data_IF_342696148585
#
_entry.id   IF_342696148585
#
_cell.length_a   1.000
_cell.length_b   1.000
_cell.length_c   1.000
_cell.angle_alpha   90.00
_cell.angle_beta   90.00
_cell.angle_gamma   90.00
#
_symmetry.space_group_name_H-M   'P 1'
#
loop_
_entity.id
_entity.type
_entity.pdbx_description
1 polymer ?
#
# COMPACT_ATOMS: atom_id res chain seq x y z
N UNK A 1 3.08 -11.15 29.44
CA UNK A 1 1.81 -11.10 28.80
C UNK A 1 0.94 -9.61 29.47
N UNK A 2 0.67 -8.60 28.92
CA UNK A 2 0.14 -7.49 29.23
C UNK A 2 -0.89 -7.35 29.19
N UNK A 3 -2.08 -7.74 29.93
CA UNK A 3 -3.63 -7.75 29.85
C UNK A 3 -4.07 -6.65 29.61
N UNK A 4 -5.02 -5.91 29.22
CA UNK A 4 -5.19 -4.25 28.99
C UNK A 4 -6.50 -4.71 29.85
N UNK A 5 -7.18 -3.92 30.82
CA UNK A 5 -8.38 -3.87 31.85
C UNK A 5 -9.40 -3.16 31.53
N UNK A 6 -10.51 -3.70 31.94
CA UNK A 6 -12.08 -2.80 31.44
C UNK A 6 -11.54 -1.34 31.88
N UNK A 7 -12.61 0.00 31.50
CA UNK A 7 -12.55 1.16 31.77
C UNK A 7 -12.78 1.12 33.52
N UNK A 8 -13.53 0.69 34.12
CA UNK A 8 -14.14 0.33 35.22
C UNK A 8 -13.00 0.00 36.70
N UNK A 9 -12.03 -0.88 35.93
CA UNK A 9 -10.75 -1.45 36.29
C UNK A 9 -9.62 -0.45 36.78
N UNK A 10 -9.26 0.39 35.61
CA UNK A 10 -8.89 1.68 35.69
C UNK A 10 -8.88 2.45 36.44
N UNK A 11 -10.32 2.77 36.48
CA UNK A 11 -10.70 3.94 37.27
C UNK A 11 -10.73 3.32 39.05
N UNK A 12 -10.68 1.87 39.45
CA UNK A 12 -10.26 1.93 40.29
C UNK A 12 -9.17 1.45 41.06
N UNK A 13 -8.52 1.32 39.99
CA UNK A 13 -6.66 0.95 40.24
C UNK A 13 -5.72 2.23 40.24
N UNK A 14 -6.79 3.33 39.39
CA UNK A 14 -6.11 4.61 40.06
C UNK A 14 -7.06 5.71 41.13
N UNK A 15 -7.94 5.13 42.10
CA UNK A 15 -8.53 5.40 43.06
C UNK A 15 -7.57 4.74 44.58
N UNK A 16 -7.14 3.70 43.63
CA UNK A 16 -6.54 2.78 44.83
C UNK A 16 -4.99 3.30 45.30
N UNK A 17 -4.41 3.91 43.73
CA UNK A 17 -3.08 4.30 44.05
C UNK A 17 -3.00 5.64 44.69
N UNK A 18 -4.19 6.26 44.44
CA UNK A 18 -4.46 7.55 45.34
C UNK A 18 -4.64 7.78 46.78
N UNK A 19 -5.41 6.27 47.30
CA UNK A 19 -5.45 6.38 48.51
C UNK A 19 -6.86 6.48 48.69
N UNK A 20 -7.70 6.60 47.89
CA UNK A 20 -9.04 6.97 47.55
C UNK A 20 -10.24 6.40 48.09
N UNK A 21 -10.91 6.30 49.15
CA UNK A 21 -11.87 5.48 49.16
C UNK A 21 -13.20 5.66 48.42
N UNK A 22 -13.86 4.90 48.25
CA UNK A 22 -14.53 4.90 46.93
C UNK A 22 -15.74 5.74 47.49
N UNK A 23 -16.69 5.97 48.56
CA UNK A 23 -17.48 6.70 48.97
C UNK A 23 -17.05 8.04 48.51
N UNK A 24 -15.76 8.73 48.97
CA UNK A 24 -14.92 10.25 48.53
C UNK A 24 -14.76 10.44 46.99
N UNK A 25 -14.71 9.62 46.27
CA UNK A 25 -14.82 9.44 44.54
C UNK A 25 -16.17 9.64 44.28
N UNK A 26 -16.97 8.61 44.59
CA UNK A 26 -18.59 9.12 44.49
C UNK A 26 -18.93 10.78 44.41
N UNK A 27 -18.42 10.66 46.00
CA UNK A 27 -19.14 12.40 46.76
C UNK A 27 -18.42 13.18 45.14
N UNK A 28 -17.17 13.32 45.41
CA UNK A 28 -16.17 14.56 44.49
C UNK A 28 -17.01 14.46 43.18
N UNK A 29 -17.42 13.52 42.32
CA UNK A 29 -17.96 13.89 41.24
C UNK A 29 -19.82 13.20 41.05
N UNK A 30 -20.26 13.43 42.67
CA UNK A 30 -21.55 13.71 42.64
C UNK A 30 -22.51 13.05 42.37
N UNK A 31 -21.95 11.16 42.46
CA UNK A 31 -22.78 10.24 42.65
C UNK A 31 -22.73 9.18 43.68
N UNK A 32 -23.65 8.40 44.00
CA UNK A 32 -24.25 7.24 45.08
C UNK A 32 -22.76 6.25 44.61
N UNK A 33 -22.12 5.98 46.17
CA UNK A 33 -21.35 5.02 46.61
C UNK A 33 -21.47 4.08 45.70
N UNK A 34 -22.77 3.16 45.75
CA UNK A 34 -23.01 2.27 44.66
C UNK A 34 -23.49 2.53 43.45
N UNK A 35 -23.68 3.20 42.62
CA UNK A 35 -23.70 3.57 41.43
C UNK A 35 -21.93 3.76 41.05
N UNK A 36 -20.97 4.41 41.47
CA UNK A 36 -19.61 4.04 41.51
C UNK A 36 -19.30 2.59 41.77
N UNK A 37 -20.14 1.68 42.59
CA UNK A 37 -19.65 0.46 42.52
C UNK A 37 -19.67 -0.30 41.66
N UNK A 38 -20.88 -0.03 40.92
CA UNK A 38 -21.62 -1.17 39.34
C UNK A 38 -21.01 -0.12 38.54
N UNK A 39 -19.94 1.28 38.35
CA UNK A 39 -19.61 1.41 37.40
C UNK A 39 -17.64 0.50 37.31
N UNK A 40 -17.52 0.90 38.91
CA UNK A 40 -15.95 0.07 39.20
C UNK A 40 -15.69 -1.95 38.53
N UNK A 41 -16.95 -1.70 38.68
CA UNK A 41 -16.63 -3.78 38.63
C UNK A 41 -17.68 -4.04 37.22
N UNK A 42 -17.52 -2.52 36.26
CA UNK A 42 -18.14 -2.95 34.77
C UNK A 42 -19.59 -3.37 34.08
N UNK A 43 -20.51 -2.93 35.57
CA UNK A 43 -22.23 -3.71 35.51
C UNK A 43 -22.46 -2.19 34.87
N UNK A 44 -22.61 -1.29 35.47
CA UNK A 44 -22.74 0.16 34.27
C UNK A 44 -21.79 0.97 33.14
N UNK A 45 -22.29 1.03 32.18
CA UNK A 45 -21.09 1.99 31.60
C UNK A 45 -21.68 3.45 31.17
N UNK A 46 -20.46 4.31 31.54
CA UNK A 46 -20.07 5.46 31.44
C UNK A 46 -19.67 5.87 30.22
N UNK A 47 -20.08 7.50 30.09
CA UNK A 47 -19.94 8.37 29.16
C UNK A 47 -20.10 9.58 28.95
N UNK A 48 -19.80 10.13 28.09
CA UNK A 48 -19.69 11.81 28.63
C UNK A 48 -19.23 12.70 29.62
N UNK A 49 -20.43 13.29 30.15
CA UNK A 49 -19.88 14.40 31.20
C UNK A 49 -19.24 13.80 32.74
N UNK A 50 -20.11 12.52 33.28
CA UNK A 50 -19.69 11.51 33.98
C UNK A 50 -18.28 11.01 34.16
N UNK A 51 -18.22 10.33 32.97
CA UNK A 51 -16.32 10.41 32.70
C UNK A 51 -15.55 11.36 33.12
N UNK A 52 -16.10 12.50 32.29
CA UNK A 52 -14.40 13.64 32.10
C UNK A 52 -14.74 14.05 33.72
N UNK A 53 -15.74 14.44 34.65
CA UNK A 53 -15.60 14.13 35.91
C UNK A 53 -14.69 13.18 36.69
N UNK A 54 -15.42 12.10 36.83
CA UNK A 54 -14.35 10.65 37.16
C UNK A 54 -13.00 11.37 36.58
N UNK A 55 -12.90 11.30 35.49
CA UNK A 55 -10.95 11.35 34.98
C UNK A 55 -10.45 12.99 35.60
N UNK A 56 -11.04 14.22 35.88
CA UNK A 56 -10.68 15.11 36.46
C UNK A 56 -10.51 14.58 38.19
N UNK A 57 -11.53 14.20 38.40
CA UNK A 57 -10.95 14.22 39.96
C UNK A 57 -10.07 13.06 40.35
N UNK A 58 -9.41 11.77 39.02
CA UNK A 58 -8.74 11.17 39.33
C UNK A 58 -7.00 11.56 38.55
N UNK A 59 -6.97 12.96 38.24
CA UNK A 59 -6.02 13.33 37.56
C UNK A 59 -5.43 12.71 36.31
N UNK A 60 -6.41 12.02 34.94
CA UNK A 60 -6.31 11.15 34.39
C UNK A 60 -7.09 12.15 32.72
N UNK A 61 -6.04 12.26 31.91
CA UNK A 61 -6.86 12.22 30.20
C UNK A 61 -8.32 11.97 30.27
N UNK A 62 -9.35 12.28 29.92
CA UNK A 62 -10.29 11.51 29.59
C UNK A 62 -10.33 10.70 28.59
N UNK A 63 -9.54 10.82 27.37
CA UNK A 63 -9.38 10.46 26.03
C UNK A 63 -8.21 8.70 26.55
N UNK A 64 -7.55 9.12 27.53
CA UNK A 64 -6.88 8.01 28.56
C UNK A 64 -7.81 6.90 28.99
N UNK A 65 -9.02 7.18 29.37
CA UNK A 65 -10.17 6.25 29.74
C UNK A 65 -10.90 6.09 28.44
N UNK A 66 -11.59 6.79 27.36
CA UNK A 66 -12.15 6.35 26.40
C UNK A 66 -11.57 5.70 25.55
N UNK A 67 -10.27 5.60 25.40
CA UNK A 67 -9.37 4.94 24.37
C UNK A 67 -8.96 3.34 24.84
N UNK A 68 -10.35 2.67 24.39
CA UNK A 68 -10.45 1.03 24.78
C UNK A 68 -10.04 0.56 23.69
N UNK A 69 -9.52 -0.70 23.83
CA UNK A 69 -9.03 -1.69 22.34
C UNK A 69 -10.03 -2.34 22.00
N UNK A 70 -10.71 -1.71 22.08
CA UNK A 70 -12.26 -2.22 21.43
C UNK A 70 -12.22 -2.03 19.64
N UNK A 71 -12.21 -0.54 19.52
CA UNK A 71 -11.60 0.28 17.94
C UNK A 71 -11.10 -0.65 17.35
N UNK A 72 -10.04 -0.90 17.91
CA UNK A 72 -9.01 -2.28 17.25
C UNK A 72 -9.69 -3.25 17.23
N UNK A 73 -9.95 -3.99 17.71
CA UNK A 73 -10.72 -5.69 17.63
C UNK A 73 -11.76 -5.47 16.72
N UNK A 74 -12.95 -4.29 16.52
CA UNK A 74 -13.68 -4.09 15.90
C UNK A 74 -13.69 -3.34 14.38
N UNK A 75 -11.77 -2.33 14.39
CA UNK A 75 -11.59 -2.32 12.60
C UNK A 75 -11.12 -4.01 12.58
N UNK A 76 -10.49 -4.55 13.20
CA UNK A 76 -9.55 -5.61 12.87
C UNK A 76 -10.62 -6.88 11.93
N UNK A 77 -11.96 -6.89 12.59
CA UNK A 77 -13.38 -7.88 12.31
C UNK A 77 -13.89 -7.36 11.06
N UNK A 78 -14.05 -6.08 11.00
CA UNK A 78 -14.43 -5.32 9.79
C UNK A 78 -13.78 -5.65 8.89
N UNK A 79 -11.82 -4.94 8.59
CA UNK A 79 -11.37 -5.19 7.78
C UNK A 79 -11.30 -7.03 7.54
N UNK A 80 -10.97 -8.38 8.47
CA UNK A 80 -11.50 -9.53 8.31
C UNK A 80 -12.53 -9.65 7.53
N UNK A 81 -13.79 -9.26 7.43
CA UNK A 81 -14.98 -9.14 7.27
C UNK A 81 -14.47 -8.77 5.51
N UNK A 82 -14.11 -7.55 5.38
CA UNK A 82 -13.89 -7.01 3.83
C UNK A 82 -12.92 -7.85 3.32
N UNK A 83 -12.34 -8.82 3.76
CA UNK A 83 -11.30 -9.66 2.76
C UNK A 83 -12.22 -10.92 2.47
N UNK A 84 -13.07 -11.09 2.66
CA UNK A 84 -14.31 -12.10 2.81
C UNK A 84 -14.17 -12.34 0.62
N UNK A 85 -14.21 -13.34 0.31
CA UNK A 85 -14.60 -13.61 -1.14
C UNK A 85 -16.14 -13.83 -1.49
N UNK A 86 -16.81 -13.42 -2.79
CA UNK A 86 -18.14 -13.41 -3.05
C UNK A 86 -19.03 -14.41 -2.87
N UNK A 87 -18.04 -15.92 -2.96
CA UNK A 87 -18.64 -17.22 -2.37
C UNK A 87 -18.63 -17.76 -1.26
N UNK A 88 -18.56 -16.75 0.00
CA UNK A 88 -19.27 -16.52 1.71
C UNK A 88 -20.11 -16.85 1.64
N UNK A 89 -20.94 -18.49 1.89
CA UNK A 89 -21.85 -18.74 2.12
C UNK A 89 -22.98 -17.77 2.63
N UNK A 90 -21.92 -17.22 3.87
CA UNK A 90 -23.19 -16.49 4.98
C UNK A 90 -21.83 -15.39 5.84
N UNK A 91 -22.55 -13.82 5.44
CA UNK A 91 -21.75 -12.94 5.82
C UNK A 91 -22.04 -12.47 7.21
N UNK A 92 -21.24 -12.38 8.07
CA UNK A 92 -21.06 -12.12 9.71
C UNK A 92 -21.95 -10.52 9.54
N UNK A 93 -22.80 -10.56 10.95
CA UNK A 93 -23.61 -9.61 11.32
C UNK A 93 -22.57 -8.37 11.59
N UNK A 94 -22.16 -7.36 10.41
CA UNK A 94 -21.15 -6.04 10.72
C UNK A 94 -21.93 -5.22 12.13
N UNK A 95 -23.06 -5.39 12.10
CA UNK A 95 -24.16 -4.11 13.66
C UNK A 95 -23.74 -5.02 14.36
N UNK A 96 -23.51 -6.33 14.68
CA UNK A 96 -23.55 -6.66 15.82
C UNK A 96 -21.70 -7.11 16.31
N UNK A 97 -21.16 -6.84 15.54
CA UNK A 97 -19.18 -7.30 15.52
C UNK A 97 -18.74 -6.44 16.92
N UNK A 98 -19.75 -5.14 17.39
CA UNK A 98 -19.00 -4.45 18.92
C UNK A 98 -19.63 -5.75 20.02
N UNK A 99 -20.50 -6.50 19.63
CA UNK A 99 -21.17 -6.94 20.44
C UNK A 99 -20.59 -8.65 21.02
N UNK A 100 -19.82 -8.60 19.80
CA UNK A 100 -18.82 -9.87 19.40
C UNK A 100 -17.73 -9.83 20.06
N UNK A 101 -17.19 -8.84 19.81
CA UNK A 101 -15.92 -8.49 20.67
C UNK A 101 -15.65 -7.96 21.63
N UNK A 102 -16.90 -7.41 22.61
CA UNK A 102 -16.92 -7.20 23.85
C UNK A 102 -17.11 -8.35 24.30
N UNK A 103 -18.06 -9.56 23.88
CA UNK A 103 -18.25 -11.08 24.69
C UNK A 103 -17.21 -11.87 24.24
N UNK A 104 -16.84 -11.92 23.30
CA UNK A 104 -15.89 -13.26 22.89
C UNK A 104 -14.35 -12.13 22.19
N UNK A 105 -13.59 -11.65 23.23
CA UNK A 105 -12.41 -10.47 23.25
C UNK A 105 -10.97 -11.52 22.29
N UNK A 106 -11.06 -13.12 22.99
CA UNK A 106 -9.57 -13.92 22.41
C UNK A 106 -10.54 -14.27 21.06
N UNK A 107 -11.41 -14.89 20.88
CA UNK A 107 -12.15 -15.14 19.47
C UNK A 107 -11.66 -13.40 18.20
N UNK A 108 -12.20 -12.74 18.84
CA UNK A 108 -12.19 -11.55 18.13
C UNK A 108 -11.02 -11.12 18.06
N UNK A 109 -9.75 -11.53 18.80
CA UNK A 109 -8.07 -11.68 18.43
C UNK A 109 -7.66 -12.18 17.66
N UNK A 110 -8.51 -13.40 17.25
CA UNK A 110 -7.63 -14.58 17.12
C UNK A 110 -8.05 -13.88 15.54
N UNK A 111 -9.08 -14.18 14.89
CA UNK A 111 -9.88 -13.31 13.84
C UNK A 111 -9.13 -12.20 13.09
N UNK A 112 -8.98 -10.96 13.92
CA UNK A 112 -7.73 -10.13 13.73
C UNK A 112 -6.67 -10.42 12.92
N UNK A 113 -5.82 -11.81 13.82
CA UNK A 113 -4.77 -12.12 13.67
C UNK A 113 -4.52 -12.63 12.63
N UNK A 114 -5.73 -13.85 12.23
CA UNK A 114 -6.00 -14.49 11.08
C UNK A 114 -6.36 -14.04 9.61
N UNK A 115 -7.00 -12.39 9.83
CA UNK A 115 -7.00 -11.52 8.76
C UNK A 115 -5.75 -10.88 8.26
N UNK A 116 -4.76 -10.27 9.58
CA UNK A 116 -3.81 -9.97 9.43
C UNK A 116 -2.24 -11.28 8.00
N UNK A 117 -2.67 -12.12 8.98
CA UNK A 117 -1.96 -13.24 8.01
C UNK A 117 -2.32 -13.38 6.74
N UNK A 118 -3.13 -13.57 6.44
CA UNK A 118 -4.12 -14.06 5.19
C UNK A 118 -3.87 -12.49 4.56
N UNK A 119 -4.13 -11.62 4.28
CA UNK A 119 -3.73 -10.40 3.57
C UNK A 119 -1.91 -10.43 3.52
N UNK A 120 -0.96 -10.82 4.30
CA UNK A 120 0.21 -11.17 4.16
C UNK A 120 0.51 -11.89 3.14
N UNK A 121 0.00 -13.18 3.35
CA UNK A 121 -0.54 -14.41 2.24
C UNK A 121 -0.21 -13.94 0.89
N UNK A 122 -1.17 -13.44 0.57
CA UNK A 122 -1.86 -12.53 -0.45
C UNK A 122 -1.25 -11.65 -1.17
N UNK A 123 -0.50 -10.66 -0.34
CA UNK A 123 1.04 -10.29 -1.01
C UNK A 123 1.67 -11.04 -1.19
N UNK A 124 2.55 -11.93 -0.17
CA UNK A 124 3.60 -12.74 -0.99
C UNK A 124 3.24 -13.49 -2.21
N UNK A 125 2.06 -13.89 -2.55
CA UNK A 125 1.41 -14.30 -3.87
C UNK A 125 1.79 -13.46 -4.83
N UNK A 126 1.48 -11.85 -4.48
CA UNK A 126 1.55 -11.19 -5.35
C UNK A 126 2.84 -11.15 -5.92
N UNK A 127 3.82 -10.84 -4.66
CA UNK A 127 4.97 -10.33 -5.36
C UNK A 127 5.54 -11.78 -5.67
N UNK A 128 5.47 -12.68 -5.39
CA UNK A 128 6.14 -14.07 -5.73
C UNK A 128 5.55 -14.40 -7.70
N UNK A 129 4.18 -13.92 -7.98
CA UNK A 129 3.61 -13.72 -9.39
C UNK A 129 4.26 -12.77 -10.22
N UNK A 130 4.49 -11.58 -9.78
CA UNK A 130 5.04 -10.51 -10.24
C UNK A 130 6.55 -10.92 -10.41
N UNK A 131 6.92 -11.67 -9.97
CA UNK A 131 8.58 -12.74 -9.58
C UNK A 131 8.22 -13.33 -10.98
N UNK A 132 7.72 -14.23 -10.76
CA UNK A 132 7.17 -15.23 -11.96
C UNK A 132 7.18 -14.50 -13.17
N UNK A 133 6.53 -13.60 -13.19
CA UNK A 133 6.36 -13.44 -14.72
C UNK A 133 7.05 -11.96 -15.04
N UNK A 134 8.31 -11.27 -14.37
CA UNK A 134 9.00 -10.38 -14.99
C UNK A 134 10.54 -11.10 -15.29
N UNK A 135 10.54 -12.24 -14.66
CA UNK A 135 12.07 -12.66 -14.46
C UNK A 135 12.97 -13.00 -15.71
N UNK A 136 13.20 -12.29 -16.65
CA UNK A 136 13.89 -12.83 -17.85
C UNK A 136 14.70 -13.96 -18.23
N UNK A 137 15.29 -13.93 -16.58
CA UNK A 137 16.27 -15.08 -16.44
C UNK A 137 15.35 -16.69 -16.61
N UNK A 138 14.26 -16.40 -15.84
CA UNK A 138 13.58 -17.48 -15.62
C UNK A 138 12.70 -18.27 -17.12
N UNK A 139 12.37 -16.93 -18.18
CA UNK A 139 11.63 -17.24 -18.99
C UNK A 139 12.85 -17.81 -19.85
N UNK A 140 14.28 -17.00 -20.27
CA UNK A 140 15.57 -17.75 -20.84
C UNK A 140 15.81 -19.11 -20.48
N UNK A 141 15.87 -19.78 -19.35
CA UNK A 141 16.06 -20.74 -18.70
C UNK A 141 14.77 -21.74 -19.10
N UNK A 142 13.72 -21.52 -19.22
CA UNK A 142 12.58 -22.34 -19.95
C UNK A 142 12.92 -22.31 -21.20
N UNK A 143 13.27 -21.71 -21.90
CA UNK A 143 13.46 -21.54 -23.45
C UNK A 143 14.14 -22.54 -23.84
N UNK A 144 15.66 -22.30 -23.14
CA UNK A 144 17.08 -22.82 -23.53
C UNK A 144 16.66 -24.59 -22.71
N UNK A 145 16.05 -25.21 -22.08
CA UNK A 145 15.40 -26.23 -21.64
C UNK A 145 14.53 -26.88 -23.17
N UNK A 146 13.72 -26.00 -23.43
CA UNK A 146 12.80 -26.45 -24.56
C UNK A 146 13.83 -26.67 -25.68
N UNK A 147 14.45 -26.05 -26.13
CA UNK A 147 15.41 -25.64 -27.14
C UNK A 147 16.35 -27.33 -27.02
N UNK A 148 17.01 -26.99 -26.27
CA UNK A 148 18.11 -28.20 -25.94
C UNK A 148 17.45 -29.68 -26.27
N UNK A 149 16.34 -30.18 -25.17
CA UNK A 149 15.59 -31.36 -25.64
C UNK A 149 15.30 -31.14 -27.13
N UNK A 150 15.17 -30.56 -27.63
CA UNK A 150 14.08 -30.26 -28.73
C UNK A 150 16.03 -30.95 -29.72
N UNK A 151 16.58 -30.27 -30.02
CA UNK A 151 17.83 -30.34 -30.41
C UNK A 151 18.60 -31.75 -30.01
N UNK A 152 18.94 -32.08 -29.22
CA UNK A 152 19.04 -33.47 -28.82
C UNK A 152 18.42 -34.40 -29.34
N UNK A 153 16.91 -34.25 -29.31
CA UNK A 153 16.12 -35.24 -30.16
C UNK A 153 16.33 -35.25 -31.61
N UNK A 154 16.26 -34.26 -32.08
CA UNK A 154 16.46 -34.19 -33.56
C UNK A 154 17.58 -34.87 -33.85
N UNK A 155 19.16 -34.33 -33.10
CA UNK A 155 20.22 -34.66 -33.68
C UNK A 155 20.51 -36.52 -33.36
N UNK A 156 19.85 -36.88 -32.31
CA UNK A 156 19.71 -38.22 -32.33
C UNK A 156 18.67 -38.86 -33.14
N UNK A 157 17.79 -38.47 -33.46
CA UNK A 157 16.70 -39.21 -34.36
C UNK A 157 17.19 -39.08 -35.67
N UNK A 158 18.38 -38.49 -36.02
CA UNK A 158 18.97 -37.94 -37.71
C UNK A 158 20.65 -39.49 -37.24
N UNK A 159 21.17 -39.44 -36.42
CA UNK A 159 21.91 -40.72 -36.13
C UNK A 159 21.24 -41.88 -35.82
N UNK A 160 20.03 -42.31 -35.53
CA UNK A 160 19.19 -43.49 -35.47
C UNK A 160 18.71 -44.15 -36.47
N UNK A 161 18.04 -43.01 -37.53
CA UNK A 161 17.36 -43.41 -38.91
C UNK A 161 18.27 -43.27 -40.13
N UNK A 162 19.68 -42.75 -39.98
CA UNK A 162 20.71 -43.02 -41.03
C UNK A 162 22.10 -43.70 -40.36
N UNK A 163 22.04 -45.41 -40.79
CA UNK A 163 23.04 -45.84 -39.73
C UNK A 163 24.21 -45.75 -41.14
N UNK A 164 24.00 -45.20 -42.46
CA UNK A 164 25.25 -44.99 -43.53
C UNK A 164 25.70 -43.67 -43.06
N UNK A 165 25.86 -42.77 -42.01
CA UNK A 165 26.20 -41.73 -42.14
C UNK A 165 27.83 -41.91 -42.14
N UNK A 166 28.38 -40.90 -43.18
CA UNK A 166 29.93 -41.02 -43.12
C UNK A 166 30.49 -40.54 -41.48
N UNK A 167 31.59 -41.04 -41.47
CA UNK A 167 32.40 -40.58 -40.05
C UNK A 167 32.67 -39.18 -39.28
N UNK A 168 32.85 -38.20 -40.64
CA UNK A 168 32.85 -36.77 -40.27
C UNK A 168 31.45 -36.20 -39.77
N UNK A 169 29.90 -36.53 -40.02
CA UNK A 169 29.26 -36.60 -40.06
C UNK A 169 28.23 -37.04 -38.64
N UNK A 170 29.13 -38.58 -38.45
CA UNK A 170 28.68 -38.82 -37.00
C UNK A 170 29.20 -38.31 -35.94
N UNK A 171 30.73 -37.83 -36.30
CA UNK A 171 31.23 -37.07 -34.92
C UNK A 171 30.33 -35.76 -34.87
N UNK A 172 30.33 -35.05 -36.04
CA UNK A 172 29.37 -33.24 -35.59
C UNK A 172 27.86 -34.16 -35.10
N UNK A 173 27.04 -34.84 -35.45
CA UNK A 173 25.88 -35.32 -34.63
C UNK A 173 26.18 -35.61 -33.02
N UNK A 174 27.26 -36.32 -32.68
CA UNK A 174 27.79 -36.53 -31.63
C UNK A 174 28.40 -35.87 -30.84
N UNK A 175 28.71 -34.82 -31.61
CA UNK A 175 29.52 -33.28 -30.43
C UNK A 175 28.37 -32.08 -30.64
N UNK A 176 27.31 -32.19 -31.48
CA UNK A 176 26.09 -31.05 -31.39
C UNK A 176 25.23 -32.19 -29.77
N UNK A 177 25.03 -33.04 -30.05
CA UNK A 177 24.42 -33.88 -28.77
C UNK A 177 24.83 -33.84 -27.47
N UNK A 178 25.96 -33.76 -27.75
CA UNK A 178 26.92 -33.24 -26.23
C UNK A 178 27.17 -32.16 -25.92
N UNK A 179 27.39 -30.91 -26.81
CA UNK A 179 27.06 -29.29 -26.61
C UNK A 179 25.55 -29.20 -26.29
N UNK A 180 24.83 -29.59 -26.70
CA UNK A 180 23.31 -29.32 -26.66
C UNK A 180 22.67 -29.93 -25.07
N UNK A 181 23.35 -31.25 -24.50
CA UNK A 181 23.10 -31.39 -23.27
C UNK A 181 24.09 -31.20 -22.21
N UNK A 182 25.13 -30.66 -22.72
CA UNK A 182 25.68 -29.64 -21.66
C UNK A 182 24.77 -28.49 -21.19
N UNK A 183 24.29 -27.63 -22.45
CA UNK A 183 23.65 -26.36 -22.59
C UNK A 183 22.32 -26.53 -21.61
N UNK A 184 21.54 -27.88 -21.94
CA UNK A 184 20.16 -28.62 -20.82
C UNK A 184 20.59 -28.03 -19.53
N UNK A 185 21.67 -29.35 -19.30
CA UNK A 185 22.32 -29.50 -18.12
C UNK A 185 22.56 -27.59 -16.91
N UNK A 186 23.00 -27.09 -17.89
CA UNK A 186 23.06 -25.72 -17.65
C UNK A 186 22.06 -24.70 -16.69
N UNK A 187 21.33 -24.93 -17.70
CA UNK A 187 19.51 -24.26 -17.71
C UNK A 187 18.91 -24.90 -16.89
N UNK A 188 18.75 -26.60 -16.70
CA UNK A 188 17.95 -27.46 -15.53
C UNK A 188 18.66 -26.56 -14.21
N UNK A 189 20.14 -26.67 -14.19
CA UNK A 189 20.60 -26.40 -12.30
C UNK A 189 20.70 -24.66 -12.47
N UNK A 190 20.33 -23.99 -13.51
CA UNK A 190 19.64 -22.76 -13.07
C UNK A 190 18.44 -22.28 -12.56
N UNK A 191 17.47 -23.45 -13.80
CA UNK A 191 16.31 -23.40 -13.08
C UNK A 191 16.08 -23.91 -11.45
N UNK A 192 16.71 -25.22 -11.03
CA UNK A 192 16.52 -25.79 -9.91
C UNK A 192 17.05 -24.36 -8.63
N UNK A 193 18.26 -24.05 -8.93
CA UNK A 193 18.80 -22.83 -8.12
C UNK A 193 17.01 -21.37 -8.09
N UNK A 194 17.08 -21.19 -9.00
CA UNK A 194 15.78 -20.49 -8.98
C UNK A 194 14.39 -21.11 -8.02
N UNK A 195 14.53 -21.99 -7.95
CA UNK A 195 13.40 -23.05 -7.17
C UNK A 195 13.81 -23.31 -5.97
N UNK A 196 14.91 -23.73 -5.66
CA UNK A 196 15.49 -23.81 -4.38
C UNK A 196 15.68 -23.15 -3.44
N UNK A 197 15.92 -21.75 -4.08
CA UNK A 197 16.37 -20.62 -3.82
C UNK A 197 16.06 -20.56 -1.75
N UNK A 198 16.04 -20.24 -0.83
CA UNK A 198 15.56 -20.64 0.39
C UNK A 198 14.67 -19.63 1.13
N UNK A 199 13.68 -19.87 1.06
CA UNK A 199 12.79 -18.62 2.25
C UNK A 199 13.02 -17.73 2.84
N UNK A 200 14.27 -17.81 3.05
CA UNK A 200 15.16 -16.98 4.58
C UNK A 200 16.34 -15.77 4.12
N UNK A 201 16.06 -16.15 2.54
CA UNK A 201 16.88 -14.83 1.81
C UNK A 201 15.81 -13.60 1.36
N UNK A 202 14.21 -13.96 1.89
CA UNK A 202 13.86 -12.63 1.78
C UNK A 202 14.25 -11.20 2.39
N UNK A 203 15.42 -11.14 2.15
CA UNK A 203 15.93 -9.38 2.30
C UNK A 203 15.37 -8.80 0.91
N UNK A 204 14.32 -8.52 0.23
CA UNK A 204 13.99 -8.03 -0.17
C UNK A 204 15.32 -7.22 -1.65
N UNK A 205 15.85 -7.48 -2.08
CA UNK A 205 16.72 -6.56 -3.15
C UNK A 205 15.74 -5.53 -3.52
N UNK A 206 15.02 -5.00 -2.96
CA UNK A 206 14.46 -3.63 -3.19
C UNK A 206 15.60 -2.76 -4.14
N UNK A 207 14.28 -2.69 -5.26
CA UNK A 207 14.69 -1.87 -6.42
C UNK A 207 15.33 -0.80 -5.32
N UNK A 208 16.39 0.52 -6.31
CA UNK A 208 16.89 1.68 -5.40
C UNK A 208 15.69 2.80 -5.35
N UNK A 209 14.79 2.96 -6.20
CA UNK A 209 13.21 3.47 -5.86
C UNK A 209 12.33 3.07 -4.89
N UNK A 210 12.08 1.61 -4.43
CA UNK A 210 11.40 1.05 -3.38
C UNK A 210 12.36 1.09 -2.40
N UNK A 211 13.33 1.06 -2.07
CA UNK A 211 14.34 1.17 -1.18
C UNK A 211 14.24 2.85 -0.62
N UNK A 212 14.40 3.96 -1.80
CA UNK A 212 14.15 5.43 -1.74
C UNK A 212 12.71 5.38 -0.99
N UNK A 213 11.55 5.14 -1.35
CA UNK A 213 10.13 5.09 -1.53
C UNK A 213 9.78 4.34 0.43
N UNK A 214 10.12 3.16 0.65
CA UNK A 214 10.49 3.25 1.92
C UNK A 214 11.03 4.29 2.66
N UNK A 215 12.22 4.65 2.47
CA UNK A 215 12.35 5.51 3.26
C UNK A 215 11.72 6.83 3.71
N UNK A 216 11.30 6.87 2.47
CA UNK A 216 10.26 8.44 2.18
C UNK A 216 8.48 8.36 3.13
N UNK A 217 8.61 6.40 3.34
CA UNK A 217 6.99 6.21 4.00
C UNK A 217 7.52 6.08 5.50
N UNK A 218 9.14 5.81 5.84
CA UNK A 218 8.98 5.94 7.21
C UNK A 218 9.02 7.58 7.70
N UNK A 219 9.14 8.74 6.84
CA UNK A 219 9.22 9.97 6.99
C UNK A 219 7.89 10.58 7.48
N UNK A 220 6.76 9.89 6.46
CA UNK A 220 5.44 10.14 6.13
C UNK A 220 5.90 11.32 5.12
N UNK A 221 6.45 10.83 4.07
CA UNK A 221 7.25 11.69 3.09
C UNK A 221 7.21 13.37 3.05
N UNK A 222 7.10 13.49 4.90
CA UNK A 222 7.89 14.95 4.87
C UNK A 222 8.56 15.39 5.91
N UNK A 223 9.67 16.15 5.30
CA UNK A 223 11.28 16.29 4.73
C UNK A 223 11.29 17.96 5.95
N UNK A 224 11.80 18.29 7.07
CA UNK A 224 11.45 19.35 7.70
C UNK A 224 12.81 19.85 7.59
N UNK A 225 13.93 19.12 7.94
CA UNK A 225 15.42 19.12 7.67
C UNK A 225 15.42 20.21 5.85
N UNK A 226 14.83 19.52 4.78
CA UNK A 226 14.72 20.31 3.76
C UNK A 226 14.13 21.96 4.04
N UNK A 227 12.98 21.77 4.40
CA UNK A 227 12.18 23.08 4.59
C UNK A 227 12.86 24.11 5.81
N UNK A 228 13.73 23.08 6.37
CA UNK A 228 14.87 24.14 6.86
C UNK A 228 16.00 24.47 6.71
N UNK A 229 16.38 24.03 5.01
CA UNK A 229 17.93 24.56 4.37
C UNK A 229 18.84 23.42 4.92
N UNK A 230 18.45 22.61 5.90
CA UNK A 230 19.66 21.45 6.55
C UNK A 230 19.79 20.63 5.56
N UNK A 231 20.79 19.84 5.09
CA UNK A 231 21.11 18.33 4.08
C UNK A 231 20.19 17.11 4.83
N UNK A 232 19.87 16.43 4.43
CA UNK A 232 19.05 14.88 4.97
C UNK A 232 20.19 14.42 5.45
N UNK A 233 19.71 13.68 6.70
CA UNK A 233 21.41 12.92 7.29
C UNK A 233 20.71 11.34 7.34
N UNK A 234 21.19 10.14 7.49
CA UNK A 234 20.97 9.10 7.33
C UNK A 234 20.31 8.04 6.40
N UNK A 235 20.86 8.76 4.78
CA UNK A 235 20.00 8.77 3.37
C UNK A 235 21.24 6.95 3.09
N UNK A 236 20.27 6.24 2.75
CA UNK A 236 21.06 5.15 2.08
C UNK A 236 22.22 5.06 1.20
N UNK A 237 23.30 4.18 1.43
CA UNK A 237 24.28 4.46 0.14
C UNK A 237 24.20 4.36 -1.17
N UNK A 238 24.90 4.32 -2.26
CA UNK A 238 24.48 3.94 -3.55
C UNK A 238 23.48 4.32 -4.21
N UNK A 239 22.49 4.01 -5.06
CA UNK A 239 21.70 4.62 -6.34
C UNK A 239 20.33 4.92 -5.24
N UNK A 240 20.11 4.05 -4.24
CA UNK A 240 18.95 4.71 -3.81
C UNK A 240 19.43 6.09 -2.91
N UNK A 241 20.42 6.55 -2.75
CA UNK A 241 20.51 7.66 -2.00
C UNK A 241 20.66 8.62 -3.05
N UNK A 242 20.75 8.36 -4.25
CA UNK A 242 20.68 9.59 -5.55
C UNK A 242 19.18 9.78 -5.63
N UNK A 243 18.40 8.89 -5.89
CA UNK A 243 16.94 8.81 -5.82
C UNK A 243 16.80 9.38 -4.48
N UNK A 244 16.67 9.62 -3.64
CA UNK A 244 16.30 10.44 -2.43
C UNK A 244 16.63 11.90 -2.80
N UNK A 245 18.35 12.18 -3.29
CA UNK A 245 18.74 13.40 -3.05
C UNK A 245 17.78 14.11 -4.60
N UNK A 246 17.96 13.49 -5.29
CA UNK A 246 16.83 13.86 -6.45
C UNK A 246 15.78 14.17 -6.31
N UNK A 247 15.02 13.39 -4.97
CA UNK A 247 13.63 14.07 -4.68
C UNK A 247 13.54 14.99 -3.42
N UNK A 248 14.90 15.26 -2.63
CA UNK A 248 14.85 16.06 -1.76
C UNK A 248 15.14 17.54 -2.20
N UNK A 249 15.59 17.38 -3.53
CA UNK A 249 15.92 19.04 -4.28
C UNK A 249 14.64 19.26 -5.25
N UNK A 250 13.37 18.07 -5.86
CA UNK A 250 12.46 18.34 -5.99
C UNK A 250 11.31 19.22 -4.78
N UNK A 251 11.62 18.65 -3.81
CA UNK A 251 10.76 18.97 -3.26
C UNK A 251 11.04 20.30 -2.26
N UNK A 252 12.23 20.25 -1.94
CA UNK A 252 13.30 21.76 -1.54
C UNK A 252 12.65 23.12 -2.46
N UNK A 253 12.59 22.47 -4.25
CA UNK A 253 11.75 23.70 -5.38
C UNK A 253 10.51 23.91 -4.80
N UNK A 254 9.60 22.50 -4.54
CA UNK A 254 8.33 22.81 -4.14
C UNK A 254 8.23 24.01 -2.43
N UNK A 255 8.80 23.81 -2.05
CA UNK A 255 8.68 24.02 -0.11
C UNK A 255 9.38 25.57 -0.65
N UNK A 256 10.00 26.16 -1.37
CA UNK A 256 10.14 27.14 -1.84
C UNK A 256 9.32 28.65 -2.54
N UNK A 257 8.11 27.29 -3.07
CA UNK A 257 7.40 28.28 -3.35
C UNK A 257 6.01 27.59 -2.27
N UNK A 258 5.87 26.91 -1.89
CA UNK A 258 4.77 26.83 -1.06
C UNK A 258 5.57 26.21 0.42
N UNK A 259 5.34 27.79 0.52
CA UNK A 259 6.25 27.12 2.71
C UNK A 259 4.85 26.76 3.43
N UNK A 260 5.65 25.72 4.13
CA UNK A 260 4.45 24.64 4.70
C UNK A 260 3.47 25.15 5.32
N UNK A 261 3.66 26.31 6.10
CA UNK A 261 2.89 27.20 7.06
C UNK A 261 1.66 27.67 6.40
N UNK A 262 1.66 28.67 5.47
CA UNK A 262 0.96 29.25 4.55
C UNK A 262 0.39 28.22 4.13
N UNK A 263 1.09 27.40 3.10
CA UNK A 263 -0.07 26.29 2.13
C UNK A 263 -0.83 25.14 3.09
N UNK A 264 0.03 25.39 4.30
CA UNK A 264 -1.14 24.03 5.27
C UNK A 264 -2.03 25.12 6.13
N UNK A 265 -2.30 25.80 6.26
CA UNK A 265 -3.46 26.98 6.28
C UNK A 265 -4.22 27.14 5.19
N UNK A 266 -4.10 27.69 3.95
CA UNK A 266 -4.92 27.37 2.71
C UNK A 266 -5.39 26.30 2.31
N UNK A 267 -4.57 25.24 2.03
CA UNK A 267 -5.49 24.09 2.24
C UNK A 267 -6.03 23.41 3.28
N UNK A 268 -6.16 24.02 3.97
CA UNK A 268 -7.72 23.57 5.30
C UNK A 268 -8.89 24.48 4.36
N UNK A 269 -8.44 25.89 4.54
CA UNK A 269 -9.61 27.01 4.07
C UNK A 269 -10.16 26.54 2.83
N UNK A 270 -9.21 25.93 2.00
CA UNK A 270 -9.93 25.58 0.63
C UNK A 270 -10.42 24.30 0.49
N UNK A 271 -10.80 23.57 1.30
CA UNK A 271 -10.98 22.46 1.73
C UNK A 271 -10.57 21.10 0.78
N UNK A 272 -9.07 21.28 1.14
CA UNK A 272 -7.62 21.04 0.14
C UNK A 272 -7.98 20.71 -1.45
N UNK A 273 -8.82 21.49 -2.10
CA UNK A 273 -9.03 21.62 -3.18
C UNK A 273 -7.93 22.08 -4.34
N UNK A 274 -7.33 20.91 -5.40
CA UNK A 274 -6.19 21.35 -5.90
C UNK A 274 -6.12 22.75 -6.75
N UNK A 275 -6.90 22.78 -7.22
CA UNK A 275 -7.36 23.82 -8.67
C UNK A 275 -7.17 25.73 -7.37
N UNK A 276 -7.54 25.11 -6.51
CA UNK A 276 -8.06 26.74 -5.39
C UNK A 276 -6.84 26.67 -5.19
N UNK A 277 -5.56 26.08 -4.86
CA UNK A 277 -4.25 26.26 -4.12
C UNK A 277 -3.54 26.43 -5.46
N UNK A 278 -4.24 26.13 -6.85
CA UNK A 278 -2.60 26.09 -7.82
C UNK A 278 -2.82 27.78 -8.14
N UNK A 279 -4.42 28.22 -8.23
CA UNK A 279 -4.26 29.63 -8.76
C UNK A 279 -4.05 30.50 -7.14
N UNK A 280 -3.97 30.28 -6.25
CA UNK A 280 -3.89 31.04 -5.16
C UNK A 280 -2.40 31.35 -4.85
N UNK A 281 -1.24 29.83 -5.41
CA UNK A 281 0.10 30.38 -5.00
C UNK A 281 0.25 30.56 -6.65
N UNK A 282 -0.45 30.62 -7.37
CA UNK A 282 -0.05 30.91 -9.10
C UNK A 282 1.47 29.44 -9.30
N UNK A 283 0.98 28.43 -8.94
CA UNK A 283 1.58 27.32 -9.30
C UNK A 283 1.27 26.20 -9.94
N UNK A 284 1.62 25.34 -11.18
CA UNK A 284 0.87 24.14 -11.44
C UNK A 284 0.33 23.16 -10.70
N UNK A 285 -0.28 22.63 -11.39
CA UNK A 285 -1.82 21.43 -10.37
C UNK A 285 -0.64 20.20 -9.78
N UNK A 286 0.72 20.09 -10.91
CA UNK A 286 1.47 18.64 -10.21
C UNK A 286 2.50 19.02 -9.19
N UNK A 287 2.56 20.27 -9.26
CA UNK A 287 3.87 21.19 -7.37
C UNK A 287 2.70 21.03 -6.51
N UNK A 288 1.37 21.15 -6.80
CA UNK A 288 0.69 21.19 -6.00
C UNK A 288 -0.02 19.91 -5.08
N UNK A 289 0.01 19.10 -5.89
CA UNK A 289 -0.04 17.42 -5.50
C UNK A 289 0.68 17.28 -4.88
N UNK A 290 2.50 17.25 -5.00
CA UNK A 290 3.35 16.54 -4.60
C UNK A 290 3.27 17.62 -3.44
N UNK A 291 3.01 18.78 -3.14
CA UNK A 291 2.81 19.68 -1.79
C UNK A 291 1.79 18.79 -0.62
N UNK A 292 0.31 18.49 -1.47
CA UNK A 292 -0.21 17.91 -0.41
C UNK A 292 0.01 16.77 0.11
N UNK A 293 1.06 16.22 -0.41
CA UNK A 293 1.33 14.31 -0.19
C UNK A 293 2.49 14.29 0.88
N UNK A 294 2.85 16.13 0.76
CA UNK A 294 4.12 16.33 1.73
C UNK A 294 3.47 16.68 3.34
N UNK A 295 1.91 16.79 3.36
CA UNK A 295 1.92 17.53 4.75
C UNK A 295 1.71 16.53 5.60
N UNK A 296 1.66 16.74 6.70
CA UNK A 296 2.10 15.88 7.91
C UNK A 296 0.05 15.45 8.37
N UNK A 297 0.15 13.98 8.32
CA UNK A 297 -1.10 13.53 8.44
C UNK A 297 -1.27 13.49 10.10
N UNK A 298 -2.49 14.10 10.44
CA UNK A 298 -2.77 14.64 11.76
C UNK A 298 -3.21 15.53 12.48
N UNK A 299 -3.11 16.58 11.44
CA UNK A 299 -2.97 18.31 12.14
C UNK A 299 -5.04 18.81 11.31
N UNK A 300 -4.93 17.72 10.85
CA UNK A 300 -6.66 17.92 10.03
C UNK A 300 -6.50 18.07 8.95
N UNK A 301 -5.03 17.62 8.07
CA UNK A 301 -5.01 17.07 6.59
C UNK A 301 -5.93 15.69 6.51
N UNK A 302 -6.02 15.69 5.39
CA UNK A 302 -6.17 13.74 4.93
C UNK A 302 -5.65 13.12 4.92
N UNK A 303 -5.32 12.06 4.66
CA UNK A 303 -4.52 10.61 4.48
C UNK A 303 -4.48 10.74 2.81
N UNK A 304 -2.93 11.07 2.24
CA UNK A 304 -3.09 11.26 0.81
C UNK A 304 -2.01 10.57 0.47
N UNK A 305 -2.31 9.91 -0.61
CA UNK A 305 -1.20 9.08 -1.67
C UNK A 305 -1.08 10.27 -3.12
N UNK A 306 0.20 9.56 -3.46
CA UNK A 306 1.06 10.31 -4.83
C UNK A 306 1.50 9.36 -5.50
N UNK A 307 1.14 9.41 -6.73
CA UNK A 307 1.42 8.68 -7.81
C UNK A 307 2.30 9.31 -8.90
N UNK A 308 3.19 9.62 -9.59
CA UNK A 308 4.14 10.00 -10.31
C UNK A 308 4.49 9.26 -11.62
N UNK A 309 4.21 8.99 -12.51
CA UNK A 309 4.41 8.13 -13.79
C UNK A 309 5.33 8.85 -14.87
N UNK A 310 5.50 8.29 -15.75
CA UNK A 310 6.40 8.39 -16.96
C UNK A 310 5.18 8.14 -18.35
N UNK A 311 5.50 8.48 -19.25
CA UNK A 311 4.87 8.18 -20.69
C UNK A 311 4.64 7.37 -21.23
N UNK A 312 5.75 6.11 -20.66
CA UNK A 312 6.05 4.71 -20.70
C UNK A 312 4.60 3.93 -19.37
N UNK A 313 3.90 4.46 -18.86
CA UNK A 313 3.17 3.89 -17.76
C UNK A 313 3.78 3.34 -16.90
N UNK A 314 4.86 3.55 -16.12
CA UNK A 314 5.66 3.55 -15.31
C UNK A 314 5.37 4.51 -14.33
N UNK A 315 5.40 3.98 -13.19
CA UNK A 315 5.59 4.51 -12.03
C UNK A 315 6.96 4.83 -11.31
N UNK A 316 7.30 6.27 -11.19
CA UNK A 316 8.72 6.27 -10.95
C UNK A 316 8.36 6.95 -9.63
N UNK A 317 7.83 7.07 -8.83
CA UNK A 317 7.29 7.61 -7.40
C UNK A 317 5.67 7.00 -6.96
N UNK A 318 5.99 6.47 -6.08
CA UNK A 318 4.80 6.30 -5.05
C UNK A 318 4.74 6.16 -3.62
N UNK A 319 3.84 6.96 -3.53
CA UNK A 319 3.24 7.19 -1.97
C UNK A 319 2.18 6.49 -1.76
N UNK A 320 1.76 5.16 -1.55
CA UNK A 320 0.79 4.81 -1.18
C UNK A 320 -0.02 5.01 -0.11
N UNK A 321 -1.33 4.96 -0.16
CA UNK A 321 -2.53 4.99 0.84
C UNK A 321 -2.68 3.51 1.49
N UNK A 322 -3.00 3.49 2.94
CA UNK A 322 -3.63 2.28 3.43
C UNK A 322 -3.99 1.40 2.35
N UNK A 323 -3.83 -0.21 2.14
CA UNK A 323 -4.78 -1.01 1.63
C UNK A 323 -5.03 -0.79 0.06
N UNK A 324 -3.87 0.15 -0.61
CA UNK A 324 -3.93 0.20 -1.60
C UNK A 324 -2.33 0.06 -2.37
N UNK A 325 -2.10 -1.15 -3.25
CA UNK A 325 -0.72 -1.37 -3.59
C UNK A 325 -1.00 -1.60 -5.39
N UNK A 326 -0.38 -0.30 -5.72
CA UNK A 326 -0.08 0.15 -7.19
C UNK A 326 1.09 -0.71 -7.88
N UNK A 327 0.92 -1.25 -8.80
CA UNK A 327 2.20 -2.33 -9.67
C UNK A 327 3.14 -0.87 -10.10
N UNK A 328 4.17 -1.12 -9.92
CA UNK A 328 5.34 0.35 -10.70
C UNK A 328 4.94 0.13 -12.02
N UNK A 329 4.99 -1.14 -12.86
CA UNK A 329 4.52 -1.59 -14.15
C UNK A 329 3.41 -2.59 -14.34
N UNK A 330 2.70 -2.00 -15.75
CA UNK A 330 1.55 -3.16 -16.15
C UNK A 330 0.16 -2.67 -15.43
N UNK A 331 -0.12 -1.71 -14.49
CA UNK A 331 -1.00 -1.37 -13.89
C UNK A 331 -2.45 -1.49 -14.71
N UNK A 332 -3.88 -1.22 -14.36
CA UNK A 332 -5.05 -1.10 -14.70
C UNK A 332 -5.05 0.37 -15.60
N UNK A 333 -5.04 0.15 -16.98
CA UNK A 333 -5.38 1.49 -17.85
C UNK A 333 -6.32 2.29 -17.49
N UNK A 334 -7.47 2.01 -16.50
CA UNK A 334 -8.30 2.97 -16.48
C UNK A 334 -7.73 3.92 -14.85
N UNK A 335 -6.85 3.53 -14.43
CA UNK A 335 -6.29 4.62 -13.91
C UNK A 335 -6.22 6.17 -13.86
N UNK A 336 -6.77 7.06 -13.53
CA UNK A 336 -6.43 8.40 -13.84
C UNK A 336 -5.27 9.05 -14.33
N UNK A 337 -4.13 8.42 -13.75
CA UNK A 337 -2.76 8.94 -13.76
C UNK A 337 -2.27 8.19 -15.70
N UNK A 338 -2.26 7.40 -16.19
CA UNK A 338 -2.45 7.03 -17.43
C UNK A 338 -3.42 7.90 -18.43
N UNK A 339 -4.74 7.83 -17.91
CA UNK A 339 -5.38 8.65 -19.05
C UNK A 339 -4.67 10.76 -19.26
N UNK A 340 -4.06 10.84 -17.81
CA UNK A 340 -3.40 12.05 -17.89
C UNK A 340 -2.51 12.47 -19.11
N UNK A 341 -1.62 10.74 -18.98
CA UNK A 341 -0.43 10.93 -20.30
C UNK A 341 -1.01 11.72 -21.25
N UNK A 342 -2.21 11.05 -21.93
CA UNK A 342 -2.29 11.50 -23.68
C UNK A 342 -2.88 13.28 -23.26
N UNK A 343 -2.87 13.99 -22.68
CA UNK A 343 -3.98 15.34 -22.37
C UNK A 343 -2.93 16.01 -21.36
N UNK A 344 -1.60 16.61 -22.06
CA UNK A 344 -0.83 16.94 -21.15
C UNK A 344 -1.53 18.70 -20.58
N UNK A 345 -1.28 18.85 -19.57
CA UNK A 345 -1.88 20.16 -19.07
C UNK A 345 -3.56 20.12 -18.77
N UNK A 346 -4.16 19.41 -18.77
CA UNK A 346 -5.11 18.69 -18.74
C UNK A 346 -5.91 17.86 -17.09
N UNK A 347 -6.53 19.18 -16.61
CA UNK A 347 -6.82 18.17 -15.07
C UNK A 347 -8.00 17.30 -15.59
N UNK A 348 -7.40 15.97 -14.94
CA UNK A 348 -8.77 14.57 -14.65
C UNK A 348 -8.97 14.65 -12.78
N UNK A 349 -10.56 14.80 -13.21
CA UNK A 349 -10.92 14.12 -11.50
C UNK A 349 -11.94 13.19 -11.61
N UNK A 350 -11.42 11.79 -11.02
CA UNK A 350 -12.48 11.06 -11.08
C UNK A 350 -12.52 10.12 -9.77
N UNK A 351 -13.42 9.39 -9.19
CA UNK A 351 -13.72 8.70 -8.41
C UNK A 351 -13.41 6.83 -8.66
N UNK A 352 -12.55 6.46 -8.24
CA UNK A 352 -11.99 5.18 -8.40
C UNK A 352 -12.29 4.07 -7.62
N UNK A 353 -13.11 2.98 -8.45
CA UNK A 353 -13.62 1.92 -7.11
C UNK A 353 -12.44 0.57 -7.42
N UNK A 354 -11.99 0.17 -6.41
CA UNK A 354 -11.40 -1.11 -6.54
C UNK A 354 -11.88 -2.36 -6.55
N UNK A 355 -11.77 -3.59 -6.83
CA UNK A 355 -12.68 -4.60 -7.06
C UNK A 355 -12.97 -5.20 -5.40
N UNK A 356 -14.05 -6.26 -5.45
CA UNK A 356 -14.26 -6.24 -3.72
C UNK A 356 -15.07 -5.75 -2.87
N UNK A 357 -15.64 -6.25 -2.25
CA UNK A 357 -16.78 -5.88 -0.89
C UNK A 357 -16.17 -4.75 0.18
N UNK A 358 -16.29 -3.72 0.60
CA UNK A 358 -15.56 -2.84 0.90
C UNK A 358 -14.55 -2.44 1.04
N UNK A 359 -13.60 -2.25 -0.76
CA UNK A 359 -12.49 -1.80 -0.87
C UNK A 359 -12.65 -0.50 -0.83
N UNK A 360 -11.68 0.06 -0.84
CA UNK A 360 -11.91 1.84 -0.59
C UNK A 360 -12.08 2.46 -1.82
N UNK A 361 -12.86 3.05 -1.74
CA UNK A 361 -13.00 4.37 -3.16
C UNK A 361 -12.34 5.12 -2.80
N UNK A 362 -11.37 5.71 -3.71
CA UNK A 362 -10.52 7.03 -4.17
C UNK A 362 -10.88 7.86 -5.21
N UNK A 363 -10.78 9.38 -4.36
CA UNK A 363 -11.12 10.26 -5.23
C UNK A 363 -9.25 11.01 -5.59
N UNK A 364 -9.85 10.72 -7.10
CA UNK A 364 -8.45 10.94 -7.59
C UNK A 364 -8.22 12.07 -8.36
N UNK A 365 -6.91 12.93 -8.63
CA UNK A 365 -6.89 14.17 -8.86
C UNK A 365 -5.86 13.67 -9.79
N UNK A 366 -5.68 13.76 -11.51
CA UNK A 366 -4.40 13.90 -11.80
C UNK A 366 -4.19 14.75 -13.20
N UNK A 367 -3.07 14.84 -13.34
CA UNK A 367 -2.41 15.82 -14.90
C UNK A 367 -1.21 15.29 -14.88
N UNK A 368 -0.71 15.73 -16.76
CA UNK A 368 0.51 15.20 -17.00
C UNK A 368 1.04 16.61 -17.56
N UNK A 369 2.38 16.64 -17.08
CA UNK A 369 3.24 18.10 -17.48
C UNK A 369 4.60 18.08 -18.06
N UNK A 370 4.92 18.63 -19.12
CA UNK A 370 6.16 18.99 -19.18
C UNK A 370 7.27 18.60 -18.04
N UNK A 371 8.26 17.89 -17.72
CA UNK A 371 9.23 18.26 -16.41
C UNK A 371 10.21 19.31 -16.61
N UNK A 372 10.57 19.54 -17.81
CA UNK A 372 11.45 20.92 -18.39
C UNK A 372 10.84 21.49 -19.10
N UNK A 373 11.44 23.10 -19.05
CA UNK A 373 11.13 24.03 -20.12
C UNK A 373 11.00 23.23 -21.57
N UNK A 374 10.23 23.52 -22.84
CA UNK A 374 10.34 23.08 -24.13
C UNK A 374 11.92 23.80 -24.37
N UNK A 375 11.91 22.60 -24.76
CA UNK A 375 13.55 22.94 -26.01
C UNK A 375 13.28 22.41 -27.84
N UNK A 376 13.52 22.83 -28.53
CA UNK A 376 13.42 22.87 -29.80
C UNK A 376 14.38 21.64 -29.89
N UNK A 377 15.48 21.15 -29.49
CA UNK A 377 16.72 20.19 -29.68
C UNK A 377 16.39 18.96 -28.90
N UNK A 378 15.73 19.07 -28.06
CA UNK A 378 15.69 17.83 -27.35
C UNK A 378 13.83 17.82 -27.18
N UNK A 379 13.33 16.39 -26.64
CA UNK A 379 11.85 15.40 -26.67
C UNK A 379 11.29 16.04 -25.45
N UNK A 380 10.44 16.64 -25.01
CA UNK A 380 9.87 16.56 -23.52
C UNK A 380 9.58 15.46 -22.48
N UNK A 381 10.17 15.47 -21.58
CA UNK A 381 10.01 14.62 -20.52
C UNK A 381 8.79 14.85 -20.25
N UNK A 382 7.48 14.04 -20.50
CA UNK A 382 6.51 14.00 -19.88
C UNK A 382 5.60 13.09 -18.70
N UNK A 383 5.57 13.56 -17.78
CA UNK A 383 5.27 13.05 -16.14
C UNK A 383 4.05 13.56 -15.56
N UNK A 384 3.26 12.93 -15.39
CA UNK A 384 1.81 12.37 -14.62
C UNK A 384 1.95 12.53 -13.60
N UNK A 385 1.16 13.02 -12.95
CA UNK A 385 1.10 13.16 -11.50
C UNK A 385 -0.33 13.09 -10.57
N UNK A 386 -0.53 12.08 -9.88
CA UNK A 386 -2.19 12.05 -9.78
C UNK A 386 -1.89 11.86 -7.91
N UNK A 387 -2.23 12.56 -7.63
CA UNK A 387 -3.20 13.02 -6.15
C UNK A 387 -4.54 12.02 -5.83
N UNK A 388 -4.52 11.39 -4.23
CA UNK A 388 -4.88 10.69 -4.40
C UNK A 388 -5.50 10.20 -2.87
N UNK A 389 -6.71 10.72 -2.56
CA UNK A 389 -7.66 10.83 -1.40
C UNK A 389 -8.86 9.26 -0.99
N UNK A 390 -9.06 9.78 0.31
CA UNK A 390 -10.07 8.99 0.45
C UNK A 390 -11.48 9.23 0.00
N UNK A 391 -12.50 8.72 -0.46
CA UNK A 391 -13.99 9.35 -0.98
C UNK A 391 -15.12 8.62 -0.04
N UNK A 392 -15.72 9.15 0.03
CA UNK A 392 -17.33 8.65 0.48
C UNK A 392 -16.92 7.01 0.17
N UNK A 393 -17.68 6.36 0.92
CA UNK A 393 -17.81 4.58 0.57
C UNK A 393 -18.96 4.33 -0.11
N UNK A 394 -19.96 5.27 -0.62
CA UNK A 394 -21.06 4.71 -1.47
C UNK A 394 -20.39 5.24 -2.85
N UNK A 395 -20.62 4.12 -3.67
CA UNK A 395 -20.70 4.31 -5.00
C UNK A 395 -21.31 5.35 -5.86
N UNK A 396 -21.13 5.59 -6.10
CA UNK A 396 -21.75 7.01 -7.57
C UNK A 396 -22.06 6.38 -8.84
N UNK A 397 -22.79 6.76 -9.49
CA UNK A 397 -22.82 6.58 -10.84
C UNK A 397 -21.52 7.51 -11.69
N UNK A 398 -20.92 6.74 -12.60
CA UNK A 398 -19.74 7.47 -13.07
C UNK A 398 -18.71 7.28 -12.12
N UNK A 399 -18.23 6.28 -11.39
CA UNK A 399 -17.25 5.40 -10.72
C UNK A 399 -16.54 4.85 -11.88
N UNK A 400 -15.65 4.98 -11.65
CA UNK A 400 -14.25 4.56 -12.46
C UNK A 400 -13.73 3.16 -12.13
N UNK A 401 -14.69 2.04 -12.16
CA UNK A 401 -14.19 0.58 -12.12
C UNK A 401 -13.12 0.11 -12.20
N UNK A 402 -11.84 0.78 -11.53
CA UNK A 402 -10.57 -0.09 -11.76
C UNK A 402 -10.27 -1.16 -10.90
N UNK A 403 -8.94 -1.70 -11.34
CA UNK A 403 -7.82 -2.84 -10.66
C UNK A 403 -6.24 -2.95 -10.15
N UNK A 404 -6.01 -3.58 -9.44
CA UNK A 404 -4.25 -3.27 -9.80
C UNK A 404 -3.78 -3.82 -10.92
N UNK A 405 -4.13 -5.39 -11.46
CA UNK A 405 -3.77 -5.43 -12.82
C UNK A 405 -4.96 -6.53 -13.49
N UNK A 406 -4.45 -6.48 -14.61
CA UNK A 406 -5.64 -7.50 -15.57
C UNK A 406 -5.79 -9.21 -15.11
N UNK A 407 -4.17 -9.40 -14.52
CA UNK A 407 -3.95 -10.86 -14.25
C UNK A 407 -5.15 -11.25 -12.73
N UNK A 408 -5.11 -9.99 -12.09
CA UNK A 408 -5.96 -10.41 -10.74
C UNK A 408 -6.70 -9.54 -10.47
N UNK A 409 -7.28 -9.16 -11.93
CA UNK A 409 -8.61 -8.52 -11.53
C UNK A 409 -9.85 -9.23 -11.59
N UNK A 410 -10.74 -9.39 -10.46
CA UNK A 410 -11.88 -10.34 -10.63
C UNK A 410 -12.92 -9.94 -11.49
N UNK A 411 -12.78 -8.48 -11.76
CA UNK A 411 -14.32 -7.94 -12.98
C UNK A 411 -14.45 -8.91 -14.00
N UNK A 412 -15.44 -9.25 -14.12
CA UNK A 412 -15.68 -10.45 -15.60
C UNK A 412 -15.76 -9.33 -16.84
N UNK A 413 -16.81 -8.77 -16.57
CA UNK A 413 -16.59 -7.93 -18.08
C UNK A 413 -16.09 -6.29 -17.81
N UNK A 414 -14.73 -6.38 -18.21
CA UNK A 414 -13.99 -5.19 -18.23
C UNK A 414 -13.66 -4.56 -19.26
N UNK A 415 -14.03 -4.06 -20.56
CA UNK A 415 -13.52 -3.37 -21.46
C UNK A 415 -12.11 -3.13 -22.15
N UNK A 416 -11.38 -2.91 -20.86
CA UNK A 416 -10.40 -2.63 -20.94
C UNK A 416 -8.92 -3.46 -20.44
N UNK A 417 -9.73 -4.51 -20.57
CA UNK A 417 -9.20 -5.78 -20.06
C UNK A 417 -8.09 -7.07 -21.09
N UNK A 418 -6.90 -6.18 -20.68
CA UNK A 418 -5.88 -6.87 -21.54
C UNK A 418 -5.51 -8.18 -21.68
N UNK A 419 -5.43 -9.31 -20.38
CA UNK A 419 -5.39 -10.51 -20.54
C UNK A 419 -6.63 -11.03 -19.28
N UNK A 420 -6.73 -12.18 -19.65
CA UNK A 420 -7.88 -13.13 -18.81
C UNK A 420 -7.08 -13.38 -17.11
N UNK A 421 -8.01 -13.21 -16.01
CA UNK A 421 -7.76 -12.94 -14.69
C UNK A 421 -7.68 -14.54 -14.18
N UNK A 422 -6.53 -15.04 -13.33
CA UNK A 422 -6.66 -15.93 -12.87
C UNK A 422 -7.45 -16.34 -11.92
N UNK A 423 -8.24 -15.22 -11.64
CA UNK A 423 -9.64 -15.17 -10.21
C UNK A 423 -10.60 -16.29 -10.92
N UNK A 424 -10.53 -16.10 -12.35
CA UNK A 424 -11.82 -17.07 -12.82
C UNK A 424 -12.54 -16.04 -13.44
#
# INVERSE_FOLDING_TARGET
MAERQPTGLRIRERRQERGLRQADLATSVGISPSYLNLIEHGRRRIGGKLLADIARALDLDPAALGEGPDMGRLRSLRAAVAGLDDKARTLPELSRAQDFADRFPGWAALVGLQAARIESLERRVIELSERLSHDHDLAQALHQVISGVTAIRASSGILAENPDLDRDWQGRFLHNILADSEALAKASRSLARFLEAPERAASLALSPQEEAERWLDACDHHLPEVEAGRPLTDLPEGAAGEVLRAWAERYAADAATLPLGPFAEAAMAEGHHPVRLARRFGVPLAQVFRRLAALPAGQGHPATGLVIGDASGTLIHLKALDGLALPRTGGCPLWPVFEASAQPGRGLRAYAALPGQGAPRLLCHAVAAPREEPDWDAPPRIETTMLLTAAPPEPAPGDRLVGLTCRLCPRAACPARREPSILG
#
